data_IF_846220155954
#
_entry.id   IF_846220155954
#
_cell.length_a   1.000
_cell.length_b   1.000
_cell.length_c   1.000
_cell.angle_alpha   90.00
_cell.angle_beta   90.00
_cell.angle_gamma   90.00
#
_symmetry.space_group_name_H-M   'P 1'
#
loop_
_entity.id
_entity.type
_entity.pdbx_description
1 polymer ?
#
# COMPACT_ATOMS: atom_id res chain seq x y z
N UNK A 1 -19.43 -8.52 32.04
CA UNK A 1 -18.05 -8.74 30.63
C UNK A 1 -18.56 -10.13 29.14
N UNK A 2 -18.64 -10.85 29.54
CA UNK A 2 -19.19 -11.64 28.38
C UNK A 2 -20.25 -11.48 27.56
N UNK A 3 -21.37 -10.81 27.96
CA UNK A 3 -22.30 -10.07 27.49
C UNK A 3 -22.25 -8.87 26.47
N UNK A 4 -21.39 -7.99 27.30
CA UNK A 4 -20.81 -6.69 26.29
C UNK A 4 -20.12 -7.22 25.14
N UNK A 5 -18.94 -8.75 25.35
CA UNK A 5 -18.46 -8.44 24.30
C UNK A 5 -19.02 -9.85 23.02
N UNK A 6 -20.07 -9.96 23.51
CA UNK A 6 -21.05 -10.55 22.64
C UNK A 6 -21.60 -9.72 22.24
N UNK A 7 -22.39 -8.61 22.54
CA UNK A 7 -23.05 -7.54 21.81
C UNK A 7 -21.92 -6.72 20.53
N UNK A 8 -20.81 -6.70 21.47
CA UNK A 8 -19.81 -6.04 20.48
C UNK A 8 -19.24 -7.20 18.90
N UNK A 9 -19.20 -7.89 19.35
CA UNK A 9 -19.01 -9.17 18.17
C UNK A 9 -20.15 -9.57 17.27
N UNK A 10 -21.21 -9.20 17.73
CA UNK A 10 -22.34 -9.02 17.02
C UNK A 10 -22.57 -7.91 16.31
N UNK A 11 -22.34 -6.86 16.52
CA UNK A 11 -22.80 -5.64 15.49
C UNK A 11 -21.60 -5.52 14.80
N UNK A 12 -20.07 -6.12 14.82
CA UNK A 12 -18.86 -5.97 14.06
C UNK A 12 -19.15 -6.91 13.35
N UNK A 13 -19.99 -8.17 13.35
CA UNK A 13 -20.50 -9.30 12.21
C UNK A 13 -21.05 -8.90 11.51
N UNK A 14 -22.57 -8.03 11.88
CA UNK A 14 -23.08 -7.34 11.10
C UNK A 14 -22.71 -6.14 10.20
N UNK A 15 -21.71 -5.01 11.21
CA UNK A 15 -21.17 -4.22 9.93
C UNK A 15 -20.07 -4.78 8.66
N UNK A 16 -19.97 -5.94 9.25
CA UNK A 16 -19.04 -6.66 8.09
C UNK A 16 -20.00 -7.19 7.09
N UNK A 17 -20.90 -7.84 7.71
CA UNK A 17 -21.92 -8.49 6.61
C UNK A 17 -22.54 -7.36 5.61
N UNK A 18 -22.95 -5.91 6.31
CA UNK A 18 -23.26 -4.91 5.29
C UNK A 18 -22.59 -4.77 4.70
N UNK A 19 -21.10 -4.25 4.93
CA UNK A 19 -20.14 -4.01 3.94
C UNK A 19 -19.85 -4.77 3.08
N UNK A 20 -19.45 -6.16 3.09
CA UNK A 20 -19.19 -7.45 2.25
C UNK A 20 -20.44 -7.04 0.77
N UNK A 21 -21.77 -7.28 1.91
CA UNK A 21 -22.60 -8.16 0.68
C UNK A 21 -23.16 -6.81 0.03
N UNK A 22 -23.45 -5.29 0.41
CA UNK A 22 -24.12 -4.33 -0.06
C UNK A 22 -23.16 -2.97 -0.40
N UNK A 23 -22.14 -2.90 0.54
CA UNK A 23 -21.34 -1.52 0.05
C UNK A 23 -20.51 -2.09 -0.98
N UNK A 24 -19.69 -3.18 -0.43
CA UNK A 24 -18.21 -3.24 -1.29
C UNK A 24 -18.66 -3.81 -2.70
N UNK A 25 -20.15 -4.51 -3.36
CA UNK A 25 -20.10 -5.05 -4.87
C UNK A 25 -20.63 -3.41 -5.14
N UNK A 26 -21.28 -2.98 -4.84
CA UNK A 26 -21.61 -1.09 -5.41
C UNK A 26 -21.10 -0.29 -5.52
N UNK A 27 -19.75 -0.60 -4.72
CA UNK A 27 -18.48 0.41 -5.09
C UNK A 27 -17.42 -0.40 -6.55
N UNK A 28 -17.52 -1.82 -5.95
CA UNK A 28 -16.46 -2.51 -7.44
C UNK A 28 -17.82 -2.10 -8.73
N UNK A 29 -18.76 -1.88 -9.25
CA UNK A 29 -19.46 -1.70 -9.95
C UNK A 29 -19.00 -0.21 -10.81
N UNK A 30 -18.84 0.34 -9.04
CA UNK A 30 -18.67 2.34 -9.39
C UNK A 30 -17.03 1.89 -10.46
N UNK A 31 -16.22 1.07 -9.68
CA UNK A 31 -14.63 1.46 -10.30
C UNK A 31 -14.77 0.63 -11.65
N UNK A 32 -15.17 -0.25 -11.79
CA UNK A 32 -15.67 -1.09 -13.22
C UNK A 32 -15.86 -0.48 -13.94
N UNK A 33 -16.93 0.08 -13.72
CA UNK A 33 -17.38 1.44 -14.59
C UNK A 33 -16.61 2.59 -15.28
N UNK A 34 -15.70 2.46 -14.17
CA UNK A 34 -14.71 4.10 -14.92
C UNK A 34 -13.45 2.70 -15.47
N UNK A 35 -13.43 1.86 -14.97
CA UNK A 35 -11.88 1.58 -15.71
C UNK A 35 -12.48 1.15 -17.36
N UNK A 36 -13.92 0.33 -17.56
CA UNK A 36 -14.43 0.40 -18.76
C UNK A 36 -14.42 1.62 -19.78
N UNK A 37 -14.99 2.90 -19.10
CA UNK A 37 -14.26 3.84 -19.56
C UNK A 37 -13.31 4.41 -19.99
N UNK A 38 -12.31 4.24 -19.10
CA UNK A 38 -10.54 4.42 -19.52
C UNK A 38 -10.33 3.41 -21.05
N UNK A 39 -10.65 2.13 -20.92
CA UNK A 39 -10.53 1.33 -22.39
C UNK A 39 -11.34 1.54 -23.29
N UNK A 40 -12.23 2.16 -23.37
CA UNK A 40 -12.56 2.64 -24.40
C UNK A 40 -12.04 3.68 -24.76
N UNK A 41 -11.45 4.77 -23.97
CA UNK A 41 -10.72 5.53 -24.71
C UNK A 41 -9.10 5.28 -25.11
N UNK A 42 -8.60 3.36 -25.01
CA UNK A 42 -7.82 2.97 -24.93
C UNK A 42 -7.82 2.11 -26.21
N UNK A 43 -9.26 1.94 -26.64
CA UNK A 43 -10.03 1.66 -27.93
C UNK A 43 -9.64 2.05 -28.88
N UNK A 44 -10.44 3.77 -28.55
CA UNK A 44 -10.69 4.90 -29.68
C UNK A 44 -9.07 4.54 -30.21
N UNK A 45 -7.81 4.84 -29.54
CA UNK A 45 -6.75 4.99 -30.08
C UNK A 45 -6.47 3.60 -30.97
N UNK A 46 -6.78 2.75 -31.11
CA UNK A 46 -6.51 1.26 -31.46
C UNK A 46 -7.19 1.66 -32.95
N UNK A 47 -8.23 2.22 -33.02
CA UNK A 47 -8.97 2.60 -34.01
C UNK A 47 -8.74 3.65 -34.92
N UNK A 48 -8.26 4.61 -34.40
CA UNK A 48 -7.78 6.06 -35.21
C UNK A 48 -6.12 5.55 -35.65
N UNK A 49 -5.77 4.42 -35.22
CA UNK A 49 -4.04 4.15 -35.60
C UNK A 49 -3.07 5.28 -34.69
N UNK A 50 -2.04 5.16 -35.76
CA UNK A 50 -0.72 6.12 -35.39
C UNK A 50 0.32 4.90 -35.68
N UNK A 51 1.58 5.42 -34.54
CA UNK A 51 2.43 4.66 -35.24
C UNK A 51 2.39 2.91 -34.37
N UNK A 52 3.41 2.30 -34.81
CA UNK A 52 3.55 0.91 -34.56
C UNK A 52 3.41 0.62 -32.87
N UNK A 53 4.46 1.67 -32.24
CA UNK A 53 4.32 1.45 -31.17
C UNK A 53 3.13 1.76 -29.95
N UNK A 54 2.74 2.92 -30.81
CA UNK A 54 1.46 3.82 -30.35
C UNK A 54 0.15 2.29 -30.01
N UNK A 55 0.34 1.87 -31.36
CA UNK A 55 -0.96 0.71 -31.25
C UNK A 55 -0.49 -0.17 -30.27
N UNK A 56 0.87 -1.14 -30.56
CA UNK A 56 0.87 -1.72 -29.26
C UNK A 56 0.82 -1.78 -28.30
N UNK A 57 0.87 -0.32 -27.93
CA UNK A 57 0.84 0.04 -26.06
C UNK A 57 -0.47 0.20 -25.76
N UNK A 58 -1.70 0.39 -26.78
CA UNK A 58 -2.85 0.94 -26.62
C UNK A 58 -3.38 -0.66 -26.69
N UNK A 59 -2.87 -1.83 -27.08
CA UNK A 59 -3.79 -2.69 -27.18
C UNK A 59 -3.38 -3.47 -26.14
N UNK A 60 -2.22 -3.25 -25.29
CA UNK A 60 -1.61 -3.63 -23.77
C UNK A 60 -2.16 -3.00 -22.63
N UNK A 61 -2.82 -1.96 -22.82
CA UNK A 61 -3.54 -1.30 -22.27
C UNK A 61 -4.75 -1.89 -22.41
N UNK A 62 -5.77 -2.21 -22.97
CA UNK A 62 -6.99 -2.54 -23.54
C UNK A 62 -7.22 -3.93 -22.74
N UNK A 63 -5.94 -4.78 -22.76
CA UNK A 63 -5.97 -6.36 -22.70
C UNK A 63 -6.15 -6.61 -20.86
N UNK A 64 -5.12 -5.46 -20.80
CA UNK A 64 -4.73 -5.05 -19.12
C UNK A 64 -5.43 -4.68 -18.61
N UNK A 65 -6.37 -3.69 -19.06
CA UNK A 65 -7.75 -3.04 -18.43
C UNK A 65 -8.95 -4.25 -18.52
N UNK A 66 -9.10 -4.80 -19.34
CA UNK A 66 -10.05 -5.80 -19.59
C UNK A 66 -10.02 -7.63 -18.67
N UNK A 67 -8.70 -7.63 -18.25
CA UNK A 67 -8.54 -8.96 -17.62
C UNK A 67 -8.25 -7.89 -16.17
N UNK A 68 -8.22 -6.74 -15.55
CA UNK A 68 -8.38 -5.99 -14.21
C UNK A 68 -9.77 -5.69 -14.06
N UNK A 69 -10.77 -5.77 -14.92
CA UNK A 69 -12.34 -5.52 -15.14
C UNK A 69 -12.44 -7.23 -14.46
N UNK A 70 -12.48 -8.36 -15.04
CA UNK A 70 -12.41 -9.28 -14.75
C UNK A 70 -11.93 -9.85 -13.06
N UNK A 71 -10.96 -9.51 -13.06
CA UNK A 71 -10.33 -9.94 -11.67
C UNK A 71 -10.67 -8.97 -10.59
N UNK A 72 -11.00 -7.55 -10.75
CA UNK A 72 -11.30 -6.57 -9.79
C UNK A 72 -11.28 -7.47 -8.67
N UNK A 73 -12.46 -8.41 -8.14
CA UNK A 73 -12.68 -8.81 -6.36
C UNK A 73 -11.23 -9.71 -6.15
N UNK A 74 -10.31 -10.38 -6.98
CA UNK A 74 -8.96 -10.88 -6.70
C UNK A 74 -8.19 -10.00 -5.93
N UNK A 75 -8.24 -8.59 -6.27
CA UNK A 75 -7.36 -6.84 -5.98
C UNK A 75 -7.45 -6.99 -4.43
N UNK A 76 -6.76 -7.75 -3.64
CA UNK A 76 -6.49 -7.34 -1.80
C UNK A 76 -5.20 -7.63 -1.42
N UNK A 77 -4.63 -7.07 -0.46
CA UNK A 77 -3.80 -6.76 -0.10
C UNK A 77 -2.99 -8.39 0.15
N UNK A 78 -3.59 -9.40 0.50
CA UNK A 78 -2.95 -10.53 0.68
C UNK A 78 -2.62 -11.36 -0.54
N UNK A 79 -3.51 -10.90 -1.54
CA UNK A 79 -3.00 -11.50 -3.06
C UNK A 79 -2.07 -10.50 -3.74
N UNK A 80 -1.65 -9.15 -3.40
CA UNK A 80 -1.01 -8.51 -3.98
C UNK A 80 0.18 -9.00 -3.29
N UNK A 81 0.18 -9.01 -1.82
CA UNK A 81 1.91 -10.14 -1.33
C UNK A 81 1.94 -11.13 -2.07
N UNK A 82 1.20 -12.21 -2.29
CA UNK A 82 1.27 -13.13 -3.08
C UNK A 82 2.13 -13.36 -4.15
N UNK A 83 1.40 -11.98 -4.91
CA UNK A 83 1.72 -11.70 -6.35
C UNK A 83 3.03 -11.55 -6.62
N UNK A 84 3.47 -10.32 -5.61
CA UNK A 84 4.84 -9.82 -5.69
C UNK A 84 6.05 -10.83 -5.68
N UNK A 85 5.46 -11.74 -4.38
CA UNK A 85 6.67 -12.90 -3.87
C UNK A 85 6.77 -13.52 -4.92
N UNK A 86 5.73 -13.83 -6.04
CA UNK A 86 6.19 -14.72 -7.42
C UNK A 86 6.57 -14.16 -7.87
N UNK A 87 6.29 -13.07 -8.51
CA UNK A 87 7.61 -12.52 -9.54
C UNK A 87 8.62 -12.11 -8.97
N UNK A 88 8.70 -12.22 -7.86
CA UNK A 88 10.52 -11.76 -7.60
C UNK A 88 10.98 -13.74 -6.97
N UNK A 89 10.25 -14.60 -7.03
CA UNK A 89 10.65 -16.18 -7.50
C UNK A 89 10.97 -16.39 -8.69
N UNK A 90 9.86 -16.32 -9.83
CA UNK A 90 9.89 -16.76 -11.34
C UNK A 90 10.40 -15.69 -12.06
N UNK A 91 11.96 -15.87 -12.52
CA UNK A 91 12.40 -15.06 -13.82
C UNK A 91 11.73 -14.90 -14.92
N UNK A 92 10.91 -16.14 -15.41
CA UNK A 92 10.06 -15.83 -16.48
C UNK A 92 8.99 -15.12 -16.48
N UNK A 93 8.04 -14.82 -15.32
CA UNK A 93 7.12 -13.80 -15.32
C UNK A 93 8.26 -12.37 -15.25
N UNK A 94 9.22 -12.16 -14.48
CA UNK A 94 10.11 -11.12 -14.35
C UNK A 94 10.40 -10.45 -15.34
N UNK A 95 10.74 -11.01 -16.64
CA UNK A 95 11.39 -10.74 -18.20
C UNK A 95 10.18 -10.54 -18.75
N UNK A 96 8.71 -11.50 -18.75
CA UNK A 96 7.39 -10.94 -19.30
C UNK A 96 7.33 -9.27 -18.90
N UNK A 97 7.19 -9.32 -17.76
CA UNK A 97 6.51 -7.93 -17.08
C UNK A 97 7.06 -6.98 -17.76
N UNK A 98 9.04 -7.13 -17.65
CA UNK A 98 10.03 -5.97 -18.08
C UNK A 98 9.62 -5.47 -20.00
N UNK A 99 9.24 -6.63 -20.23
CA UNK A 99 9.14 -6.65 -22.15
C UNK A 99 7.66 -5.40 -21.99
N UNK A 100 6.71 -6.07 -21.81
CA UNK A 100 5.65 -5.08 -21.26
C UNK A 100 5.71 -3.77 -21.54
N UNK A 101 6.83 -3.67 -19.70
CA UNK A 101 6.96 -2.46 -19.53
C UNK A 101 8.24 -1.77 -20.17
N UNK A 102 8.69 -2.40 -21.31
CA UNK A 102 9.40 -1.80 -22.31
C UNK A 102 8.61 -1.27 -23.57
N UNK A 103 7.49 -2.03 -24.03
CA UNK A 103 6.49 -1.45 -24.83
C UNK A 103 5.81 0.26 -24.59
N UNK A 104 5.70 0.21 -23.12
CA UNK A 104 5.33 1.21 -22.58
C UNK A 104 6.43 2.37 -22.55
N UNK A 105 7.60 1.90 -22.14
CA UNK A 105 8.96 3.50 -22.40
C UNK A 105 8.84 3.97 -23.93
N UNK A 106 8.69 3.09 -24.90
CA UNK A 106 8.69 3.37 -26.52
C UNK A 106 7.39 4.08 -26.92
N UNK A 107 6.53 4.22 -25.92
CA UNK A 107 5.12 4.74 -26.18
C UNK A 107 5.16 6.00 -26.43
N UNK A 108 4.95 7.36 -27.61
CA UNK A 108 4.93 8.61 -27.49
C UNK A 108 3.62 9.04 -27.43
N UNK A 109 2.77 8.09 -27.19
CA UNK A 109 1.27 8.67 -26.96
C UNK A 109 1.05 8.59 -25.59
N UNK A 110 0.77 10.22 -25.26
CA UNK A 110 0.68 10.58 -23.87
C UNK A 110 -0.44 10.30 -23.54
N UNK A 111 -1.34 9.66 -24.17
CA UNK A 111 -2.84 9.58 -23.86
C UNK A 111 -3.41 8.67 -23.50
N UNK A 112 -2.04 7.66 -23.91
CA UNK A 112 -2.14 6.16 -23.81
C UNK A 112 -1.85 6.16 -22.12
N UNK A 113 -0.32 6.83 -22.03
CA UNK A 113 0.32 6.77 -20.69
C UNK A 113 -0.59 7.39 -19.60
N UNK A 114 -1.55 8.20 -20.13
CA UNK A 114 -2.21 8.77 -19.09
C UNK A 114 -3.55 7.65 -18.65
N UNK A 115 -4.21 7.13 -19.57
CA UNK A 115 -5.39 6.03 -19.35
C UNK A 115 -4.58 5.30 -18.45
N UNK A 116 -3.10 4.32 -18.66
CA UNK A 116 -2.30 3.54 -17.80
C UNK A 116 -2.49 4.06 -16.46
N UNK A 117 -1.98 5.37 -16.22
CA UNK A 117 -1.70 5.98 -14.71
C UNK A 117 -2.85 6.23 -14.03
N UNK A 118 -3.99 6.83 -14.71
CA UNK A 118 -5.81 6.87 -14.26
C UNK A 118 -5.98 4.99 -14.06
N UNK A 119 -5.80 4.56 -14.56
CA UNK A 119 -6.14 2.86 -14.20
C UNK A 119 -5.62 2.25 -13.09
N UNK A 120 -4.09 2.77 -12.78
CA UNK A 120 -3.40 2.50 -11.79
C UNK A 120 -4.57 3.16 -10.85
N UNK A 121 -5.07 4.49 -10.73
CA UNK A 121 -5.18 5.25 -9.42
C UNK A 121 -6.81 4.13 -8.93
N UNK A 122 -7.39 3.92 -10.03
CA UNK A 122 -8.84 3.82 -10.06
C UNK A 122 -8.14 1.60 -9.34
N UNK A 123 -7.40 0.96 -9.82
CA UNK A 123 -7.32 -0.16 -9.44
C UNK A 123 -6.18 0.24 -7.64
N UNK A 124 -6.05 0.95 -7.53
CA UNK A 124 -5.41 1.10 -5.95
C UNK A 124 -6.88 1.76 -5.06
N UNK A 125 -7.74 2.34 -5.58
CA UNK A 125 -8.97 2.56 -4.67
C UNK A 125 -9.52 1.86 -4.39
N UNK A 126 -9.76 0.69 -5.39
CA UNK A 126 -10.51 -0.88 -4.89
C UNK A 126 -9.50 -1.62 -4.26
N UNK A 127 -8.06 -2.08 -4.29
CA UNK A 127 -7.47 -2.71 -3.73
C UNK A 127 -7.84 -2.16 -2.13
N UNK A 128 -7.57 -0.69 -1.85
CA UNK A 128 -8.08 -0.34 -0.73
C UNK A 128 -9.44 -0.84 0.12
N UNK A 129 -10.60 -0.46 -0.66
CA UNK A 129 -11.82 -0.79 -0.54
C UNK A 129 -12.11 -2.20 -0.06
N UNK A 130 -11.32 -2.95 -1.42
CA UNK A 130 -11.58 -4.37 -0.98
C UNK A 130 -10.58 -4.98 0.28
N UNK A 131 -9.29 -4.28 0.73
CA UNK A 131 -9.12 -4.99 2.03
C UNK A 131 -9.14 -3.99 3.35
N UNK A 132 -10.35 -3.37 3.57
CA UNK A 132 -10.98 -2.48 4.43
C UNK A 132 -11.21 -3.07 5.35
N UNK A 133 -11.56 -4.12 5.41
CA UNK A 133 -12.30 -4.63 6.52
C UNK A 133 -10.76 -5.53 7.27
N UNK A 134 -10.42 -5.74 6.35
CA UNK A 134 -8.68 -6.31 6.95
C UNK A 134 -8.08 -5.34 7.84
N UNK A 135 -8.11 -3.93 6.90
CA UNK A 135 -7.58 -2.83 7.59
C UNK A 135 -7.73 -2.65 9.02
N UNK A 136 -9.40 -2.61 8.93
CA UNK A 136 -10.34 -2.19 10.30
C UNK A 136 -9.69 -3.44 11.19
N UNK A 137 -9.86 -4.23 10.79
CA UNK A 137 -9.26 -5.34 12.35
C UNK A 137 -8.06 -5.45 12.83
N UNK A 138 -6.91 -5.14 12.02
CA UNK A 138 -5.73 -4.95 11.74
C UNK A 138 -5.47 -4.00 12.51
N UNK A 139 -6.58 -2.58 13.38
CA UNK A 139 -5.99 -1.49 13.59
C UNK A 139 -5.74 -1.72 14.79
N UNK A 140 -6.57 -2.22 15.61
CA UNK A 140 -6.30 -2.62 17.37
C UNK A 140 -4.74 -2.97 17.27
N UNK A 141 -4.22 -3.92 16.38
CA UNK A 141 -2.73 -4.41 16.45
C UNK A 141 -1.48 -3.34 16.18
N UNK A 142 -2.25 -2.92 15.29
CA UNK A 142 -1.42 -1.51 14.47
C UNK A 142 -0.96 -0.53 15.60
N UNK A 143 -1.86 0.46 16.41
CA UNK A 143 -2.02 0.90 17.41
C UNK A 143 -1.43 0.62 18.41
N UNK A 144 -1.88 -0.77 19.12
CA UNK A 144 -0.86 -1.21 19.68
C UNK A 144 0.92 -1.40 19.83
N UNK A 145 0.96 -1.52 18.47
CA UNK A 145 2.72 -1.51 17.97
C UNK A 145 2.80 -0.07 18.14
N UNK A 146 2.47 0.69 17.20
CA UNK A 146 2.46 2.49 17.79
C UNK A 146 2.89 2.62 19.25
N UNK A 147 1.77 2.15 20.03
CA UNK A 147 1.89 2.72 21.07
C UNK A 147 3.19 1.91 21.94
N UNK A 148 3.94 0.73 21.61
CA UNK A 148 4.80 0.28 22.07
C UNK A 148 6.32 0.66 21.68
N UNK A 149 6.26 1.92 20.45
CA UNK A 149 7.20 2.29 19.85
C UNK A 149 7.59 3.59 20.52
N UNK A 150 6.81 4.10 20.68
CA UNK A 150 6.44 5.78 21.59
C UNK A 150 6.80 5.40 22.70
N UNK A 151 6.45 4.66 23.49
CA UNK A 151 6.85 4.11 24.70
C UNK A 151 8.21 3.33 24.77
N UNK A 152 9.19 2.66 24.19
CA UNK A 152 10.56 2.44 24.21
C UNK A 152 11.46 3.51 23.81
N UNK A 153 10.48 5.10 22.61
CA UNK A 153 11.47 5.49 22.78
C UNK A 153 11.47 6.61 23.49
N UNK A 154 10.16 6.84 24.47
CA UNK A 154 9.93 7.74 25.73
C UNK A 154 11.25 7.22 26.45
N UNK A 155 10.98 6.11 26.95
CA UNK A 155 12.12 4.89 27.90
C UNK A 155 13.61 5.52 27.83
N UNK A 156 13.63 4.90 26.68
CA UNK A 156 14.97 5.09 26.21
C UNK A 156 15.98 6.69 26.26
N UNK A 157 14.50 8.13 26.34
CA UNK A 157 15.18 8.89 26.24
C UNK A 157 15.60 9.33 27.64
N UNK A 158 14.64 9.21 28.29
CA UNK A 158 14.77 9.37 30.29
C UNK A 158 16.00 8.29 30.50
N UNK A 159 15.86 7.07 29.96
CA UNK A 159 17.44 6.81 30.70
C UNK A 159 18.09 7.34 30.14
N UNK A 160 18.42 7.59 28.97
CA UNK A 160 19.64 8.61 28.48
C UNK A 160 20.08 9.79 29.40
N UNK A 161 18.71 10.48 29.74
CA UNK A 161 18.70 11.58 30.37
C UNK A 161 19.15 11.61 32.10
N UNK A 162 18.76 10.43 32.78
CA UNK A 162 19.14 9.89 34.19
C UNK A 162 20.42 9.94 34.19
N UNK A 163 20.84 8.83 32.82
CA UNK A 163 22.05 8.41 33.28
C UNK A 163 23.72 9.95 32.66
N UNK A 164 23.15 10.93 31.99
CA UNK A 164 23.59 12.01 31.63
C UNK A 164 23.87 12.97 33.46
N UNK A 165 22.49 13.34 33.90
CA UNK A 165 22.99 13.43 35.01
C UNK A 165 23.66 12.65 36.88
N UNK A 166 23.72 11.55 36.58
CA UNK A 166 24.28 10.82 37.18
C UNK A 166 25.91 10.91 37.04
N UNK A 167 26.30 11.17 35.37
CA UNK A 167 27.57 11.46 34.94
C UNK A 167 28.03 13.39 35.66
N UNK A 168 26.84 13.63 35.63
CA UNK A 168 27.39 15.49 35.91
C UNK A 168 27.77 15.42 37.46
N UNK A 169 27.08 14.50 38.29
CA UNK A 169 26.98 14.29 40.14
C UNK A 169 28.52 13.83 39.87
N UNK A 170 28.96 13.00 39.23
CA UNK A 170 29.94 12.13 39.79
C UNK A 170 30.95 13.16 39.28
N UNK A 171 31.02 13.63 38.21
CA UNK A 171 31.94 15.04 37.88
C UNK A 171 32.22 15.73 38.68
N UNK A 172 31.16 15.80 39.62
CA UNK A 172 31.48 17.34 40.65
C UNK A 172 31.72 16.86 41.77
N UNK A 173 31.43 15.74 42.29
CA UNK A 173 32.54 14.86 43.07
C UNK A 173 34.23 14.88 43.01
N UNK A 174 34.80 14.69 42.04
CA UNK A 174 36.40 14.32 41.78
C UNK A 174 36.89 15.65 41.82
N UNK A 175 38.05 15.53 42.17
CA UNK A 175 39.35 16.17 42.75
C UNK A 175 39.66 16.96 41.22
N UNK A 176 40.02 18.15 41.56
CA UNK A 176 40.60 18.77 40.00
C UNK A 176 41.57 18.57 39.17
N UNK A 177 42.65 17.43 39.33
CA UNK A 177 43.18 17.11 38.53
C UNK A 177 42.80 15.70 37.36
N UNK A 178 41.35 15.22 37.87
CA UNK A 178 40.26 13.98 37.73
C UNK A 178 40.02 14.59 37.14
N UNK A 179 39.10 15.67 37.24
CA UNK A 179 38.16 16.51 35.98
C UNK A 179 38.57 16.82 34.56
N UNK A 180 39.78 17.54 34.90
CA UNK A 180 40.63 17.87 33.63
C UNK A 180 41.10 16.94 32.87
N UNK A 181 41.38 15.85 33.12
CA UNK A 181 41.24 14.56 32.25
C UNK A 181 40.37 14.18 31.34
N UNK A 182 39.03 14.35 32.33
CA UNK A 182 37.60 13.97 31.62
C UNK A 182 36.82 14.86 30.67
N UNK A 183 36.87 16.12 30.98
CA UNK A 183 36.67 17.08 30.21
C UNK A 183 37.48 17.96 29.13
N UNK A 184 38.70 17.81 28.99
CA UNK A 184 39.29 18.27 27.78
C UNK A 184 40.32 17.50 26.84
N UNK A 185 40.02 15.41 27.25
CA UNK A 185 40.13 14.68 26.26
C UNK A 185 39.49 14.29 24.87
#
# INVERSE_FOLDING_TARGET
MLTVLFYVLLGLGAAHFIYERIILPSIRLHYRNQLFALRDVARERIIDGGSESSVQAATLVHDSLNNAINRLHLLTLPNKFRAQKRVAEDPAIRQKIKREVDVFKRCDDDEIVKVLIKSGQVLESVLLFNSLMLLLYMLPFVLAVIFCVKVIKTASSVVRWVKGRELEEAIMLLPDPQVKQVVYA
#
